data_IF_640054175933
#
_entry.id   IF_640054175933
#
_cell.length_a   1.000
_cell.length_b   1.000
_cell.length_c   1.000
_cell.angle_alpha   90.00
_cell.angle_beta   90.00
_cell.angle_gamma   90.00
#
_symmetry.space_group_name_H-M   'P 1'
#
loop_
_entity.id
_entity.type
_entity.pdbx_description
1 polymer ?
#
# COMPACT_ATOMS: atom_id res chain seq x y z
N UNK A 1 5.53 13.57 -20.07
CA UNK A 1 5.26 12.21 -20.82
C UNK A 1 5.36 11.28 -20.04
N UNK A 2 3.78 10.48 -19.90
CA UNK A 2 3.17 10.01 -18.81
C UNK A 2 3.96 8.75 -18.97
N UNK A 3 4.43 8.06 -17.85
CA UNK A 3 4.67 6.16 -17.23
C UNK A 3 3.52 5.99 -16.56
N UNK A 4 3.03 5.16 -17.47
CA UNK A 4 1.88 3.66 -17.03
C UNK A 4 2.64 3.13 -16.80
N UNK A 5 2.04 2.72 -15.10
CA UNK A 5 2.58 1.60 -14.50
C UNK A 5 2.43 0.29 -15.01
N UNK A 6 3.01 -0.71 -15.42
CA UNK A 6 2.28 -1.54 -15.91
C UNK A 6 2.48 -2.46 -15.28
N UNK A 7 1.29 -3.17 -14.66
CA UNK A 7 0.29 -4.09 -13.82
C UNK A 7 0.87 -5.66 -14.67
N UNK A 8 1.62 -6.56 -14.23
CA UNK A 8 1.81 -7.79 -14.93
C UNK A 8 1.20 -8.76 -13.97
N UNK A 9 -0.32 -9.02 -13.78
CA UNK A 9 -1.43 -10.05 -12.87
C UNK A 9 -1.00 -11.39 -13.57
N UNK A 10 0.31 -11.97 -12.55
CA UNK A 10 0.34 -13.26 -12.54
C UNK A 10 -0.93 -14.10 -12.02
N UNK A 11 -1.84 -14.72 -12.05
CA UNK A 11 -2.80 -14.88 -10.74
C UNK A 11 -2.72 -16.19 -10.63
N UNK A 12 -2.16 -17.54 -10.12
CA UNK A 12 -2.53 -18.24 -9.44
C UNK A 12 -3.70 -18.65 -8.79
N UNK A 13 -4.29 -19.45 -9.37
CA UNK A 13 -5.75 -19.48 -9.03
C UNK A 13 -5.52 -20.72 -7.54
N UNK A 14 -5.28 -21.04 -6.58
CA UNK A 14 -5.44 -22.41 -5.59
C UNK A 14 -6.89 -22.34 -5.25
N UNK A 15 -7.51 -23.96 -5.42
CA UNK A 15 -9.51 -24.09 -5.33
C UNK A 15 -9.15 -24.82 -4.35
N UNK A 16 -10.11 -24.31 -3.56
CA UNK A 16 -9.91 -24.77 -1.96
C UNK A 16 -10.61 -26.08 -1.45
N UNK A 17 -10.00 -26.54 -0.54
CA UNK A 17 -10.66 -28.07 0.56
C UNK A 17 -11.42 -27.25 1.33
N UNK A 18 -12.82 -27.92 1.39
CA UNK A 18 -14.08 -27.64 2.47
C UNK A 18 -14.42 -26.57 2.81
N UNK A 19 -16.09 -26.58 3.04
CA UNK A 19 -16.89 -26.31 3.92
C UNK A 19 -17.09 -24.48 3.99
N UNK A 20 -17.63 -23.99 2.98
CA UNK A 20 -18.36 -22.27 3.36
C UNK A 20 -19.82 -22.30 2.18
N UNK A 21 -21.03 -23.23 2.97
CA UNK A 21 -22.15 -22.34 2.47
C UNK A 21 -22.18 -20.44 2.29
N UNK A 22 -21.91 -20.27 1.26
CA UNK A 22 -22.44 -19.21 0.80
C UNK A 22 -21.13 -18.99 -1.12
N UNK A 23 -21.92 -19.34 -1.97
CA UNK A 23 -21.25 -19.12 -2.75
C UNK A 23 -20.92 -17.82 -3.24
N UNK A 24 -19.75 -17.30 -3.17
CA UNK A 24 -19.48 -15.67 -3.12
C UNK A 24 -18.76 -15.67 -4.85
N UNK A 25 -19.35 -14.92 -5.62
CA UNK A 25 -19.13 -14.85 -6.61
C UNK A 25 -17.64 -14.57 -7.29
N UNK A 26 -16.92 -14.92 -6.49
CA UNK A 26 -15.09 -14.27 -6.13
C UNK A 26 -14.11 -15.38 -6.09
N UNK A 27 -13.12 -15.32 -6.67
CA UNK A 27 -12.19 -15.93 -6.25
C UNK A 27 -11.73 -16.08 -4.69
N UNK A 28 -10.81 -17.10 -4.24
CA UNK A 28 -10.65 -17.43 -2.82
C UNK A 28 -9.85 -16.55 -2.33
N UNK A 29 -8.64 -15.98 -3.67
CA UNK A 29 -7.42 -15.14 -3.37
C UNK A 29 -6.91 -15.29 -5.18
N UNK A 30 -6.08 -13.51 -5.26
CA UNK A 30 -5.46 -13.67 -6.39
C UNK A 30 -4.49 -13.00 -5.74
N UNK A 31 -3.28 -13.16 -7.02
CA UNK A 31 -1.64 -12.59 -6.37
C UNK A 31 -1.06 -12.32 -7.46
N UNK A 32 -0.31 -11.01 -7.48
CA UNK A 32 0.10 -10.03 -8.27
C UNK A 32 1.92 -9.69 -7.89
N UNK A 33 2.53 -9.61 -9.06
CA UNK A 33 3.46 -8.87 -9.09
C UNK A 33 3.14 -7.11 -9.02
N UNK A 34 4.04 -6.71 -7.96
CA UNK A 34 4.04 -5.14 -8.08
C UNK A 34 4.74 -4.37 -8.14
N UNK A 35 5.23 -3.48 -8.86
CA UNK A 35 6.82 -3.00 -9.06
C UNK A 35 6.26 -1.09 -8.78
N UNK A 36 7.43 -0.42 -7.50
CA UNK A 36 6.86 0.35 -6.88
C UNK A 36 8.09 1.36 -7.48
N UNK A 37 8.45 1.94 -8.87
CA UNK A 37 9.47 3.18 -8.63
C UNK A 37 9.73 4.32 -7.90
N UNK A 38 10.81 4.71 -7.39
CA UNK A 38 10.99 5.91 -6.50
C UNK A 38 9.64 6.93 -7.12
N UNK A 39 9.27 8.14 -5.98
CA UNK A 39 8.72 9.19 -6.35
C UNK A 39 7.31 8.73 -6.80
N UNK A 40 6.68 7.58 -6.94
CA UNK A 40 5.71 6.89 -7.73
C UNK A 40 5.03 6.38 -5.93
N UNK A 41 3.36 6.35 -6.02
CA UNK A 41 3.13 5.96 -4.73
C UNK A 41 1.36 5.42 -5.40
N UNK A 42 1.55 3.93 -4.11
CA UNK A 42 0.07 3.88 -4.26
C UNK A 42 -0.55 4.63 -3.09
N UNK A 43 -1.79 5.11 -4.05
CA UNK A 43 -3.01 6.61 -3.89
C UNK A 43 -3.39 5.38 -2.52
N UNK A 44 -3.67 6.13 -1.87
CA UNK A 44 -4.53 5.89 -0.25
C UNK A 44 -6.24 5.33 -0.90
N UNK A 45 -6.26 4.46 -0.57
CA UNK A 45 -7.71 3.77 -0.60
C UNK A 45 -7.95 2.79 0.02
N UNK A 46 -9.24 1.95 -0.04
CA UNK A 46 -9.53 1.19 0.77
C UNK A 46 -10.58 -0.14 0.08
N UNK A 47 -10.48 -1.16 0.51
CA UNK A 47 -10.79 -2.58 0.20
C UNK A 47 -11.52 -3.54 1.31
N UNK A 48 -12.03 -4.24 0.98
CA UNK A 48 -13.15 -5.44 1.45
C UNK A 48 -11.90 -6.68 1.64
N UNK A 49 -11.20 -6.70 1.27
CA UNK A 49 -9.96 -7.59 1.29
C UNK A 49 -9.00 -7.71 2.16
N UNK A 50 -8.37 -8.31 2.76
CA UNK A 50 -7.13 -8.23 3.53
C UNK A 50 -6.16 -8.52 2.29
N UNK A 51 -5.21 -7.53 2.33
CA UNK A 51 -3.67 -7.01 1.78
C UNK A 51 -2.78 -7.61 2.15
N UNK A 52 -2.02 -8.77 1.38
CA UNK A 52 -0.31 -9.42 2.05
C UNK A 52 0.60 -8.68 0.55
N UNK A 53 1.20 -8.14 1.63
CA UNK A 53 2.99 -7.30 0.43
C UNK A 53 3.83 -8.44 1.33
N UNK A 54 4.72 -8.99 0.24
CA UNK A 54 5.71 -9.84 0.38
C UNK A 54 7.11 -9.01 -0.41
N UNK A 55 7.50 -8.97 0.43
CA UNK A 55 8.98 -8.24 -0.03
C UNK A 55 9.80 -9.32 -0.57
N UNK A 56 10.00 -8.77 -2.40
CA UNK A 56 10.94 -9.86 -3.29
C UNK A 56 12.48 -9.32 -3.58
N UNK A 57 12.47 -7.89 -3.34
CA UNK A 57 13.71 -6.95 -4.18
C UNK A 57 13.65 -5.84 -3.75
N UNK A 58 15.03 -5.34 -4.04
CA UNK A 58 15.01 -3.79 -4.67
C UNK A 58 15.00 -3.22 -2.62
N UNK A 59 14.20 -1.59 -2.31
CA UNK A 59 14.84 -1.05 -1.59
C UNK A 59 13.13 -1.08 -0.58
N UNK A 60 12.88 -0.68 0.46
CA UNK A 60 11.63 -1.29 1.66
C UNK A 60 10.52 0.08 1.49
N UNK A 61 9.44 -0.66 1.23
CA UNK A 61 8.41 0.08 0.90
C UNK A 61 7.67 0.20 2.40
N UNK A 62 7.23 1.69 2.58
CA UNK A 62 6.16 1.92 3.59
C UNK A 62 4.82 1.88 3.30
N UNK A 63 4.06 0.92 4.18
CA UNK A 63 2.28 0.52 3.88
C UNK A 63 1.75 1.83 5.42
N UNK A 64 1.18 2.72 4.50
CA UNK A 64 0.71 4.00 5.90
C UNK A 64 -0.70 3.56 5.83
N UNK A 65 -0.63 3.37 6.72
CA UNK A 65 -2.60 2.89 7.31
C UNK A 65 -3.32 4.13 7.93
N UNK A 66 -4.60 3.92 7.66
CA UNK A 66 -5.89 5.03 8.60
C UNK A 66 -6.87 4.22 9.11
N UNK A 67 -7.00 4.70 10.54
CA UNK A 67 -7.94 3.64 11.14
C UNK A 67 -8.86 5.14 11.49
N UNK A 68 -10.43 4.02 11.31
CA UNK A 68 -11.70 4.89 11.76
C UNK A 68 -11.36 5.66 13.11
N UNK A 69 -10.47 5.20 13.66
CA UNK A 69 -10.34 6.56 15.23
C UNK A 69 -9.40 7.47 14.60
N UNK A 70 -9.22 7.76 13.78
CA UNK A 70 -8.14 8.48 13.27
C UNK A 70 -6.51 8.84 13.39
N UNK A 71 -6.29 7.07 13.76
CA UNK A 71 -5.21 6.95 14.14
C UNK A 71 -4.53 6.18 13.28
N UNK A 72 -3.21 6.78 12.62
CA UNK A 72 -2.42 6.17 11.83
C UNK A 72 -1.39 5.11 11.92
N UNK A 73 -0.59 4.67 11.14
CA UNK A 73 0.49 3.53 11.56
C UNK A 73 0.98 3.33 10.14
N UNK A 74 2.50 3.07 10.63
CA UNK A 74 3.35 2.80 9.13
C UNK A 74 3.72 1.60 9.45
N UNK A 75 4.07 0.97 8.28
CA UNK A 75 4.80 -0.58 8.42
C UNK A 75 5.88 -0.59 7.00
N UNK A 76 6.85 -0.47 7.62
CA UNK A 76 8.09 -0.84 6.63
C UNK A 76 8.16 -2.36 6.04
N UNK A 77 7.91 -2.46 4.92
CA UNK A 77 7.98 -3.44 4.03
C UNK A 77 9.61 -4.21 3.51
N UNK A 78 9.92 -4.99 3.97
CA UNK A 78 11.19 -4.96 3.74
C UNK A 78 12.14 -6.11 4.26
N UNK A 79 13.43 -6.78 3.77
CA UNK A 79 14.11 -7.57 4.22
C UNK A 79 14.43 -7.62 5.77
N UNK A 80 15.04 -6.06 6.36
CA UNK A 80 16.09 -6.01 7.38
C UNK A 80 15.39 -5.66 8.92
N UNK A 81 15.16 -7.56 9.29
CA UNK A 81 14.21 -7.76 10.47
C UNK A 81 15.12 -7.16 11.70
N UNK A 82 15.91 -6.98 11.80
CA UNK A 82 17.17 -6.54 12.78
C UNK A 82 16.71 -5.18 13.51
N UNK A 83 15.87 -4.31 11.90
CA UNK A 83 15.57 -2.94 12.52
C UNK A 83 13.99 -2.88 12.40
N UNK A 84 13.29 -3.94 12.30
CA UNK A 84 11.54 -3.99 12.72
C UNK A 84 11.52 -4.23 11.50
N UNK A 85 11.89 -4.47 9.98
CA UNK A 85 11.49 -4.30 8.66
C UNK A 85 10.86 -5.91 8.54
N UNK A 86 9.23 -5.64 7.82
CA UNK A 86 8.45 -6.86 7.84
C UNK A 86 8.77 -7.19 6.58
N UNK A 87 9.57 -9.05 5.83
CA UNK A 87 9.23 -9.51 4.83
C UNK A 87 8.11 -9.63 4.80
N UNK A 88 6.81 -10.13 5.38
CA UNK A 88 5.58 -10.08 4.73
C UNK A 88 4.96 -9.19 6.00
N UNK A 89 3.53 -8.39 5.36
CA UNK A 89 2.72 -7.61 6.20
C UNK A 89 1.41 -7.81 5.43
N UNK A 90 0.32 -7.96 6.57
CA UNK A 90 -1.18 -7.80 5.81
C UNK A 90 -2.08 -6.71 6.40
N UNK A 91 -2.57 -5.50 5.55
CA UNK A 91 -3.05 -4.49 5.75
C UNK A 91 -4.84 -5.88 6.34
N UNK A 92 -5.46 -5.14 7.00
CA UNK A 92 -6.54 -5.78 7.25
C UNK A 92 -7.80 -4.86 6.43
N UNK A 93 -8.61 -5.91 6.28
CA UNK A 93 -9.77 -5.43 5.84
C UNK A 93 -10.66 -3.96 5.56
N UNK A 94 -11.21 -3.15 5.14
CA UNK A 94 -11.65 -1.68 5.66
C UNK A 94 -10.54 -1.22 6.22
N UNK A 95 -9.29 -1.01 5.82
CA UNK A 95 -8.56 -0.36 6.44
C UNK A 95 -8.30 0.79 5.25
N UNK A 96 -7.83 2.02 5.58
CA UNK A 96 -7.27 2.88 4.24
C UNK A 96 -5.42 2.87 4.27
N UNK A 97 -5.23 2.67 3.42
CA UNK A 97 -3.52 2.27 3.31
C UNK A 97 -3.33 2.50 1.63
N UNK A 98 -2.26 3.16 1.68
CA UNK A 98 -1.19 3.88 0.81
C UNK A 98 0.37 2.89 0.85
N UNK A 99 0.55 3.21 0.25
CA UNK A 99 2.28 3.08 0.33
C UNK A 99 3.32 3.84 -0.63
N UNK A 100 4.35 3.73 -0.16
CA UNK A 100 5.92 4.90 -0.85
C UNK A 100 6.62 3.85 -0.71
N UNK A 101 8.10 4.32 -1.49
CA UNK A 101 9.53 3.30 -0.76
C UNK A 101 9.94 4.53 0.56
N UNK A 102 10.11 3.84 1.03
CA UNK A 102 10.48 3.88 2.60
C UNK A 102 11.99 5.10 2.31
N UNK A 103 12.61 4.99 1.22
CA UNK A 103 13.78 5.90 1.48
C UNK A 103 13.24 7.37 0.16
N UNK A 104 12.19 7.27 0.17
CA UNK A 104 11.33 8.48 -0.41
C UNK A 104 11.19 9.78 0.12
N UNK A 105 11.23 9.52 1.30
CA UNK A 105 10.97 10.22 2.79
C UNK A 105 12.63 10.13 3.49
N UNK A 106 12.94 11.51 3.47
CA UNK A 106 14.16 11.67 4.25
C UNK A 106 13.66 11.49 5.65
N UNK A 107 12.46 12.54 5.99
CA UNK A 107 12.34 13.13 7.82
C UNK A 107 10.92 13.45 7.64
N UNK A 108 10.18 13.45 8.83
CA UNK A 108 8.98 13.87 9.18
C UNK A 108 8.68 13.82 10.56
N UNK A 109 8.02 14.53 11.22
CA UNK A 109 7.90 14.69 12.76
C UNK A 109 6.37 14.19 12.96
N UNK A 110 6.09 13.75 14.19
CA UNK A 110 4.66 13.00 14.69
C UNK A 110 3.60 14.34 14.08
N UNK A 111 3.43 15.40 14.36
CA UNK A 111 2.68 16.07 14.09
C UNK A 111 2.83 16.70 12.78
N UNK A 112 3.31 16.02 11.87
CA UNK A 112 3.16 16.22 10.24
C UNK A 112 3.84 18.11 9.96
N UNK A 113 4.76 18.15 10.68
CA UNK A 113 5.15 19.76 10.49
C UNK A 113 6.19 19.80 9.52
N UNK A 114 6.61 18.11 9.77
CA UNK A 114 7.94 18.52 8.73
C UNK A 114 7.65 17.49 7.98
N UNK A 115 8.12 17.21 7.08
CA UNK A 115 7.66 16.49 5.85
C UNK A 115 8.80 16.49 4.76
N UNK A 116 9.71 15.80 4.79
CA UNK A 116 10.78 16.17 3.73
C UNK A 116 11.04 15.10 2.92
N UNK A 117 10.54 15.08 1.73
CA UNK A 117 11.29 14.51 0.23
C UNK A 117 12.52 14.29 0.22
N UNK A 118 13.02 13.10 0.18
CA UNK A 118 14.73 12.99 -0.37
C UNK A 118 14.53 13.45 -1.98
N UNK A 119 15.34 14.30 -2.41
CA UNK A 119 15.22 15.06 -3.89
C UNK A 119 15.80 14.21 -4.84
N UNK A 120 15.84 14.06 -5.97
CA UNK A 120 16.62 13.62 -7.18
C UNK A 120 16.92 12.39 -7.03
N UNK A 121 16.12 11.23 -6.58
CA UNK A 121 15.91 9.69 -7.06
C UNK A 121 15.49 9.26 -8.54
N UNK A 122 16.09 8.65 -9.13
CA UNK A 122 16.19 8.36 -9.94
C UNK A 122 15.46 6.89 -10.06
N UNK A 123 14.23 6.66 -10.59
CA UNK A 123 13.21 6.03 -10.84
C UNK A 123 13.38 4.64 -10.96
N UNK A 124 14.52 4.61 -12.36
CA UNK A 124 15.15 3.27 -12.83
C UNK A 124 16.29 2.76 -12.27
N UNK A 125 16.73 3.25 -10.88
CA UNK A 125 17.05 2.44 -9.98
C UNK A 125 16.97 2.35 -8.52
N UNK A 126 15.96 2.86 -8.15
CA UNK A 126 15.12 2.90 -6.87
C UNK A 126 14.07 2.80 -7.13
N UNK A 127 13.44 1.56 -6.82
CA UNK A 127 12.29 0.30 -6.55
C UNK A 127 12.36 -0.06 -5.71
N UNK A 128 11.00 -0.55 -5.12
CA UNK A 128 11.01 -1.65 -4.61
C UNK A 128 10.09 -2.95 -5.35
N UNK A 129 10.33 -4.21 -5.53
CA UNK A 129 9.39 -5.27 -6.11
C UNK A 129 8.69 -6.18 -5.36
N UNK A 130 7.23 -6.35 -5.40
CA UNK A 130 6.67 -6.99 -4.31
C UNK A 130 5.60 -7.87 -4.50
N UNK A 131 5.20 -8.76 -3.90
CA UNK A 131 4.42 -9.47 -4.10
C UNK A 131 2.98 -9.51 -3.50
N UNK A 132 2.15 -9.24 -4.21
CA UNK A 132 0.58 -8.55 -3.53
C UNK A 132 -0.13 -9.43 -3.58
N UNK A 133 -0.99 -10.19 -2.61
CA UNK A 133 -2.28 -11.30 -2.47
C UNK A 133 -3.16 -10.80 -1.43
N UNK A 134 -4.13 -10.67 -1.88
CA UNK A 134 -5.69 -10.68 -1.75
C UNK A 134 -6.24 -11.70 -1.66
N UNK A 135 -7.13 -11.72 -0.30
CA UNK A 135 -8.34 -12.84 -0.04
C UNK A 135 -8.95 -11.86 1.12
N UNK A 136 -10.15 -12.59 0.52
CA UNK A 136 -10.94 -12.88 -0.45
C UNK A 136 -9.91 -12.02 -2.00
N UNK A 137 -10.02 -12.69 -3.13
CA UNK A 137 -9.42 -11.92 -4.28
C UNK A 137 -10.29 -10.52 -4.59
N UNK A 138 -9.00 -9.61 -5.11
CA UNK A 138 -9.19 -8.18 -5.20
C UNK A 138 -10.52 -7.98 -6.61
N UNK A 139 -10.96 -6.96 -6.33
CA UNK A 139 -12.41 -6.80 -7.68
C UNK A 139 -12.03 -5.34 -7.91
N UNK A 140 -12.14 -4.78 -8.87
CA UNK A 140 -11.94 -3.59 -9.08
C UNK A 140 -13.00 -2.16 -8.41
N UNK A 141 -14.07 -2.84 -8.66
CA UNK A 141 -15.60 -2.71 -8.09
C UNK A 141 -15.47 -2.51 -6.49
N UNK A 142 -14.48 -2.83 -5.89
CA UNK A 142 -14.32 -2.96 -4.72
C UNK A 142 -13.29 -1.93 -3.94
N UNK A 143 -12.89 -0.99 -4.92
CA UNK A 143 -11.55 0.22 -4.60
C UNK A 143 -12.48 1.32 -4.24
N UNK A 144 -12.14 1.82 -2.99
CA UNK A 144 -12.52 2.82 -2.48
C UNK A 144 -11.31 3.96 -2.17
N UNK A 145 -11.31 5.03 -3.41
CA UNK A 145 -10.01 5.75 -3.17
C UNK A 145 -10.82 7.07 -2.23
N UNK A 146 -10.14 7.31 -1.47
CA UNK A 146 -9.63 8.28 -0.89
C UNK A 146 -9.94 9.74 -1.33
N UNK A 147 -10.48 11.02 -1.14
CA UNK A 147 -10.48 12.41 -0.90
C UNK A 147 -9.62 13.00 0.14
N UNK A 148 -8.81 13.75 0.08
CA UNK A 148 -8.21 14.91 0.57
C UNK A 148 -9.06 15.47 2.11
N UNK A 149 -10.08 16.15 1.41
CA UNK A 149 -11.00 16.47 2.60
C UNK A 149 -11.15 15.72 3.31
N UNK A 150 -12.20 14.15 3.34
CA UNK A 150 -12.37 13.10 4.13
C UNK A 150 -11.32 12.54 4.84
N UNK A 151 -10.31 12.46 4.77
CA UNK A 151 -9.14 11.85 4.83
C UNK A 151 -8.07 12.91 5.97
N UNK A 152 -8.47 14.21 5.85
CA UNK A 152 -7.54 15.40 6.93
C UNK A 152 -8.56 15.12 7.92
N UNK A 153 -10.42 15.05 7.68
CA UNK A 153 -11.46 15.23 8.65
C UNK A 153 -11.16 14.08 9.20
N UNK A 154 -10.96 12.76 8.93
CA UNK A 154 -10.88 11.79 9.48
C UNK A 154 -9.19 11.41 10.45
N UNK A 155 -8.20 12.19 9.93
CA UNK A 155 -6.83 11.96 10.50
C UNK A 155 -5.94 13.19 10.15
N UNK A 156 -6.39 14.17 11.32
CA UNK A 156 -5.79 15.33 11.14
C UNK A 156 -4.50 15.73 11.01
N UNK A 157 -3.78 14.67 12.39
CA UNK A 157 -2.58 14.38 12.38
C UNK A 157 -1.79 13.68 11.77
N UNK A 158 -2.16 13.29 10.20
CA UNK A 158 -1.32 12.69 9.26
C UNK A 158 -1.62 13.16 7.74
N UNK A 159 -1.77 14.53 8.42
CA UNK A 159 -1.83 15.14 6.90
C UNK A 159 -1.00 15.70 5.84
N UNK A 160 -0.18 15.62 6.31
CA UNK A 160 1.36 15.98 5.66
C UNK A 160 1.38 14.23 4.61
N UNK A 161 1.24 13.18 5.10
CA UNK A 161 1.29 12.01 4.58
C UNK A 161 -0.41 11.76 3.64
N UNK A 162 -1.46 12.37 3.79
CA UNK A 162 -2.88 12.62 3.53
C UNK A 162 -2.51 13.01 1.94
N UNK A 163 -1.82 14.44 2.09
CA UNK A 163 -1.41 15.33 0.86
C UNK A 163 -0.54 14.84 -0.41
N UNK A 164 0.83 13.73 0.52
CA UNK A 164 1.44 13.20 -0.86
C UNK A 164 0.38 12.01 -1.35
N UNK A 165 0.02 11.54 -0.23
CA UNK A 165 -0.76 9.45 -0.74
C UNK A 165 -2.22 10.24 -1.49
N UNK A 166 -2.55 11.48 -1.42
CA UNK A 166 -4.00 11.65 -2.13
C UNK A 166 -3.54 13.27 -2.77
N UNK A 167 -2.71 12.91 -4.27
CA UNK A 167 -2.64 14.28 -5.08
C UNK A 167 -3.39 15.38 -5.29
N UNK A 168 -3.33 16.19 -5.68
CA UNK A 168 -4.16 16.93 -6.33
C UNK A 168 -4.60 16.58 -7.86
N UNK A 169 -5.36 16.70 -8.52
CA UNK A 169 -5.94 16.45 -9.69
C UNK A 169 -5.47 17.54 -10.58
#
# INVERSE_FOLDING_TARGET
MAATSSEKKTAAEAKALTTFRDKVDRAVSNAIYFLLPAGEIVKLHRIPCAETWHYYMGEPLTVFEVHDDGQFKMTVVGPDLRHGQKPQYTVPPNVWFGAFLTCDIESFTEDGSVFVKTPGRDSELHYSFVGVTCAPAFQIEDDEMATRESMKALAPKAEAFINYLVPSD
#
